data_IF_318678732080
#
_entry.id   IF_318678732080
#
_cell.length_a   1.000
_cell.length_b   1.000
_cell.length_c   1.000
_cell.angle_alpha   90.00
_cell.angle_beta   90.00
_cell.angle_gamma   90.00
#
_symmetry.space_group_name_H-M   'P 1'
#
loop_
_entity.id
_entity.type
_entity.pdbx_description
1 polymer ?
#
# COMPACT_ATOMS: atom_id res chain seq x y z
N UNK A 1 -39.52 19.31 -11.23
CA UNK A 1 -38.14 18.82 -11.79
C UNK A 1 -36.86 18.44 -10.78
N UNK A 2 -36.71 17.27 -10.67
CA UNK A 2 -35.72 17.63 -10.02
C UNK A 2 -34.51 17.04 -10.64
N UNK A 3 -33.38 17.43 -10.32
CA UNK A 3 -32.42 17.07 -10.98
C UNK A 3 -31.92 15.85 -11.18
N UNK A 4 -31.43 15.30 -12.09
CA UNK A 4 -30.27 13.98 -12.46
C UNK A 4 -29.17 14.12 -11.81
N UNK A 5 -29.01 13.54 -11.08
CA UNK A 5 -27.00 13.58 -10.63
C UNK A 5 -26.39 12.63 -11.00
N UNK A 6 -25.54 12.81 -11.36
CA UNK A 6 -24.48 11.71 -12.22
C UNK A 6 -23.36 12.29 -11.72
N UNK A 7 -23.05 11.72 -10.45
CA UNK A 7 -21.97 11.44 -9.93
C UNK A 7 -21.55 9.89 -9.39
N UNK A 8 -20.47 10.11 -10.19
CA UNK A 8 -19.83 8.65 -9.59
C UNK A 8 -19.46 8.22 -8.11
N UNK A 9 -19.69 7.53 -7.43
CA UNK A 9 -19.07 7.23 -5.94
C UNK A 9 -18.39 5.32 -6.44
N UNK A 10 -17.27 5.75 -6.15
CA UNK A 10 -16.13 4.63 -6.19
C UNK A 10 -16.29 3.98 -4.54
N UNK A 11 -16.17 2.62 -4.20
CA UNK A 11 -15.77 1.89 -3.16
C UNK A 11 -13.81 1.84 -2.80
N UNK A 12 -13.69 2.50 -1.67
CA UNK A 12 -12.15 2.36 -1.57
C UNK A 12 -11.69 1.04 -0.58
N UNK A 13 -12.07 0.87 -0.17
CA UNK A 13 -12.10 -0.76 0.59
C UNK A 13 -13.23 -1.75 0.33
N UNK A 14 -12.38 -3.10 0.85
CA UNK A 14 -13.65 -4.24 0.96
C UNK A 14 -13.43 -4.70 2.35
N UNK A 15 -14.53 -5.40 2.69
CA UNK A 15 -14.11 -6.00 3.99
C UNK A 15 -13.89 -7.48 3.80
N UNK A 16 -13.13 -7.82 4.44
CA UNK A 16 -12.75 -9.87 5.31
C UNK A 16 -13.90 -10.61 4.98
N UNK A 17 -13.84 -11.36 4.13
CA UNK A 17 -14.56 -12.18 3.61
C UNK A 17 -15.37 -13.03 5.53
N UNK A 18 -14.32 -12.88 6.14
CA UNK A 18 -14.47 -13.73 7.51
C UNK A 18 -14.18 -13.28 8.45
N UNK A 19 -14.87 -12.42 9.69
CA UNK A 19 -14.44 -11.84 10.45
C UNK A 19 -13.49 -12.09 11.50
N UNK A 20 -14.27 -13.52 12.18
CA UNK A 20 -13.34 -14.03 13.37
C UNK A 20 -12.18 -14.72 12.72
N UNK A 21 -11.17 -14.74 12.35
CA UNK A 21 -9.62 -15.28 11.80
C UNK A 21 -8.73 -14.74 12.60
N UNK A 22 -8.22 -15.12 13.71
CA UNK A 22 -7.07 -15.21 15.10
C UNK A 22 -5.95 -14.32 14.17
N UNK A 23 -5.40 -15.31 12.96
CA UNK A 23 -4.37 -14.67 12.17
C UNK A 23 -4.44 -13.90 11.82
N UNK A 24 -5.54 -12.97 11.05
CA UNK A 24 -5.38 -12.37 10.50
C UNK A 24 -5.75 -10.88 11.53
N UNK A 25 -6.38 -11.06 12.52
CA UNK A 25 -6.80 -10.02 13.68
C UNK A 25 -5.49 -9.59 13.91
N UNK A 26 -4.27 -10.56 14.42
CA UNK A 26 -3.00 -10.04 15.05
C UNK A 26 -2.18 -10.07 14.09
N UNK A 27 -2.34 -9.99 13.03
CA UNK A 27 -1.27 -9.38 11.32
C UNK A 27 -2.06 -8.05 11.40
N UNK A 28 -2.92 -7.60 11.12
CA UNK A 28 -3.63 -6.22 11.37
C UNK A 28 -2.92 -5.47 12.56
N UNK A 29 -3.41 -6.04 13.69
CA UNK A 29 -3.03 -5.10 15.03
C UNK A 29 -1.45 -4.98 15.24
N UNK A 30 -0.51 -5.94 14.44
CA UNK A 30 0.56 -5.86 14.55
C UNK A 30 0.84 -4.70 13.43
N UNK A 31 0.53 -3.88 12.10
CA UNK A 31 0.30 -3.25 11.25
C UNK A 31 0.30 -2.07 12.02
N UNK A 32 -0.97 -2.10 12.57
CA UNK A 32 -1.75 -0.76 13.48
C UNK A 32 -0.86 -0.62 13.82
N UNK A 33 0.28 -1.26 15.03
CA UNK A 33 0.77 -0.58 16.26
C UNK A 33 2.11 0.05 15.58
N UNK A 34 2.34 -0.48 14.62
CA UNK A 34 4.10 -0.24 13.93
C UNK A 34 3.76 1.02 13.48
N UNK A 35 2.72 1.21 12.51
CA UNK A 35 2.33 2.28 12.16
C UNK A 35 1.72 3.67 12.45
N UNK A 36 1.04 2.84 14.26
CA UNK A 36 -0.11 4.01 14.54
C UNK A 36 -1.39 4.53 14.05
N UNK A 37 -1.79 3.10 13.41
CA UNK A 37 -2.79 3.54 12.18
C UNK A 37 -4.06 3.68 13.63
N UNK A 38 -5.43 4.46 13.34
CA UNK A 38 -6.45 4.98 13.95
C UNK A 38 -7.64 3.65 13.93
N UNK A 39 -7.64 3.23 12.49
CA UNK A 39 -8.64 2.16 12.42
C UNK A 39 -8.42 1.02 11.43
N UNK A 40 -8.68 0.17 11.40
CA UNK A 40 -8.98 -0.93 10.72
C UNK A 40 -9.19 -1.00 9.14
N UNK A 41 -9.79 0.02 9.28
CA UNK A 41 -10.26 0.49 7.37
C UNK A 41 -9.18 1.19 6.75
N UNK A 42 -8.33 1.65 7.44
CA UNK A 42 -7.13 2.17 6.38
C UNK A 42 -6.14 0.90 5.88
N UNK A 43 -5.97 -0.07 7.00
CA UNK A 43 -5.08 -1.13 6.19
C UNK A 43 -6.15 -1.87 5.23
N UNK A 44 -7.26 -1.91 5.08
CA UNK A 44 -8.18 -2.45 4.33
C UNK A 44 -8.21 -1.69 2.76
N UNK A 45 -8.09 -0.20 3.38
CA UNK A 45 -7.84 0.57 2.00
C UNK A 45 -6.56 -0.02 1.22
N UNK A 46 -5.60 0.24 2.00
CA UNK A 46 -4.15 -0.13 1.35
C UNK A 46 -4.10 -1.64 0.73
N UNK A 47 -4.36 -2.65 1.28
CA UNK A 47 -5.12 -3.88 0.96
C UNK A 47 -5.42 -4.02 -0.33
N UNK A 48 -6.85 -3.21 -0.60
CA UNK A 48 -7.27 -3.43 -1.68
C UNK A 48 -7.02 -2.24 -2.91
N UNK A 49 -6.16 -1.82 -2.32
CA UNK A 49 -5.10 -0.52 -3.48
C UNK A 49 -4.36 -1.69 -4.33
N UNK A 50 -3.14 -2.47 -3.30
CA UNK A 50 -2.81 -3.21 -3.71
C UNK A 50 -3.06 -4.75 -4.76
N UNK A 51 -4.57 -4.89 -4.17
CA UNK A 51 -5.38 -5.99 -4.28
C UNK A 51 -5.57 -5.75 -6.55
N UNK A 52 -5.75 -4.62 -6.63
CA UNK A 52 -6.21 -3.73 -7.81
C UNK A 52 -4.94 -3.81 -8.49
N UNK A 53 -3.72 -3.56 -8.07
CA UNK A 53 -2.32 -3.52 -8.85
C UNK A 53 -2.05 -4.72 -9.63
N UNK A 54 -1.99 -5.78 -8.33
CA UNK A 54 -2.15 -7.66 -8.29
C UNK A 54 -2.60 -7.64 -9.50
N UNK A 55 -4.07 -7.56 -9.54
CA UNK A 55 -5.06 -8.28 -10.40
C UNK A 55 -4.88 -7.65 -11.88
N UNK A 56 -4.42 -5.92 -11.89
CA UNK A 56 -3.64 -5.73 -13.21
C UNK A 56 -2.31 -6.34 -14.22
N UNK A 57 -1.79 -6.69 -13.25
CA UNK A 57 -0.37 -7.57 -13.12
C UNK A 57 -0.47 -8.55 -13.64
N UNK A 58 -1.86 -9.41 -13.23
CA UNK A 58 -2.14 -10.69 -13.54
C UNK A 58 -2.74 -10.96 -14.90
N UNK A 59 -3.57 -9.94 -14.91
CA UNK A 59 -4.13 -9.63 -15.87
C UNK A 59 -3.21 -9.14 -17.39
N UNK A 60 -2.03 -8.85 -17.39
CA UNK A 60 -1.01 -8.87 -17.81
C UNK A 60 0.27 -9.16 -18.36
N UNK A 61 0.51 -10.48 -17.43
CA UNK A 61 1.09 -11.57 -17.50
C UNK A 61 0.66 -13.01 -18.51
N UNK A 62 -0.47 -12.36 -18.34
CA UNK A 62 -1.44 -13.90 -18.90
C UNK A 62 -1.38 -13.68 -20.58
N UNK A 63 -1.03 -12.01 -20.77
CA UNK A 63 -1.14 -11.44 -22.27
C UNK A 63 0.02 -11.83 -23.03
N UNK A 64 0.30 -12.26 -24.46
CA UNK A 64 1.75 -12.44 -25.35
C UNK A 64 2.67 -10.98 -25.01
N UNK A 65 3.39 -11.34 -25.50
CA UNK A 65 4.54 -10.60 -24.84
C UNK A 65 4.59 -9.18 -26.08
N UNK A 66 4.00 -9.71 -27.32
CA UNK A 66 4.28 -8.31 -28.56
C UNK A 66 2.47 -7.89 -28.54
N UNK A 67 1.94 -8.15 -27.51
CA UNK A 67 0.27 -7.53 -27.69
C UNK A 67 0.98 -6.05 -27.30
N UNK A 68 -0.11 -5.19 -28.06
CA UNK A 68 0.05 -3.53 -28.03
C UNK A 68 -0.25 -3.14 -26.54
N UNK A 69 -1.47 -3.74 -25.43
CA UNK A 69 -1.94 -3.85 -24.41
C UNK A 69 -1.28 -4.03 -23.67
N UNK A 70 -0.17 -5.44 -23.60
CA UNK A 70 0.85 -5.61 -22.55
C UNK A 70 2.05 -4.40 -22.67
N UNK A 71 2.06 -4.39 -23.44
CA UNK A 71 3.19 -2.81 -23.65
C UNK A 71 2.92 -1.40 -23.00
N UNK A 72 1.88 -1.01 -23.62
CA UNK A 72 1.06 0.23 -23.12
C UNK A 72 0.71 -0.05 -21.85
N UNK A 73 0.01 -1.01 -21.28
CA UNK A 73 -0.58 -1.24 -20.13
C UNK A 73 0.41 -1.09 -18.82
N UNK A 74 1.20 -1.84 -19.24
CA UNK A 74 2.53 -2.95 -18.72
C UNK A 74 3.47 -1.37 -18.11
N UNK A 75 3.57 -0.59 -19.14
CA UNK A 75 4.43 0.68 -19.14
C UNK A 75 3.92 1.38 -18.24
N UNK A 76 2.62 2.09 -18.44
CA UNK A 76 1.92 2.48 -17.58
C UNK A 76 1.87 2.69 -16.49
N UNK A 77 1.94 0.94 -15.84
CA UNK A 77 1.52 0.28 -14.52
C UNK A 77 3.09 0.63 -13.81
N UNK A 78 4.06 0.26 -14.64
CA UNK A 78 5.60 0.41 -14.29
C UNK A 78 5.81 2.40 -13.61
N UNK A 79 5.65 2.89 -14.70
CA UNK A 79 5.94 4.54 -14.43
C UNK A 79 4.69 5.03 -13.59
N UNK A 80 4.08 4.75 -13.23
CA UNK A 80 2.93 4.35 -11.86
C UNK A 80 3.38 4.44 -10.55
N UNK A 81 4.11 3.10 -10.35
CA UNK A 81 4.85 2.71 -9.43
C UNK A 81 6.20 3.10 -8.93
N UNK A 82 6.56 3.71 -10.08
CA UNK A 82 7.89 4.86 -9.80
C UNK A 82 7.67 5.94 -9.53
N UNK A 83 6.77 6.60 -9.88
CA UNK A 83 6.25 7.98 -9.36
C UNK A 83 5.50 7.83 -8.02
N UNK A 84 4.79 6.86 -7.31
CA UNK A 84 4.34 6.40 -6.04
C UNK A 84 5.71 6.34 -5.49
N UNK A 85 6.53 5.87 -5.89
CA UNK A 85 8.48 5.30 -5.40
C UNK A 85 8.31 4.16 -4.76
N UNK A 86 7.38 3.46 -5.23
CA UNK A 86 7.42 1.40 -4.52
C UNK A 86 8.37 0.41 -5.05
N UNK A 87 8.86 1.04 -6.47
CA UNK A 87 10.02 0.10 -6.90
C UNK A 87 10.93 1.31 -7.44
N UNK A 88 12.06 0.80 -7.20
CA UNK A 88 13.33 1.41 -7.95
C UNK A 88 13.61 1.41 -9.36
N UNK A 89 14.69 2.14 -9.90
CA UNK A 89 14.90 2.10 -11.44
C UNK A 89 14.99 1.11 -12.09
N UNK A 90 15.78 0.44 -11.26
CA UNK A 90 16.58 -0.82 -11.40
C UNK A 90 15.69 -2.21 -11.59
N UNK A 91 14.52 -2.24 -10.87
CA UNK A 91 13.62 -2.71 -10.73
C UNK A 91 11.87 -3.19 -11.50
N UNK A 92 12.28 -2.45 -12.69
CA UNK A 92 11.10 -2.43 -13.50
C UNK A 92 10.99 -3.23 -14.48
N UNK A 93 10.56 -4.95 -13.71
CA UNK A 93 9.70 -5.76 -13.96
C UNK A 93 8.33 -6.17 -13.46
N UNK A 94 7.64 -6.73 -14.37
CA UNK A 94 6.09 -6.95 -13.77
C UNK A 94 6.02 -7.45 -12.65
N UNK A 95 7.30 -8.69 -12.61
CA UNK A 95 7.67 -9.40 -11.62
C UNK A 95 7.22 -9.00 -9.89
N UNK A 96 8.43 -8.34 -10.34
CA UNK A 96 8.23 -7.03 -8.89
C UNK A 96 7.19 -7.08 -8.24
N UNK A 97 6.23 -6.39 -9.52
CA UNK A 97 4.49 -6.04 -8.80
C UNK A 97 4.48 -6.82 -8.21
N UNK A 98 3.87 -8.12 -8.34
CA UNK A 98 3.49 -9.28 -7.37
C UNK A 98 4.21 -9.49 -5.87
N UNK A 99 5.62 -9.43 -5.82
CA UNK A 99 5.91 -9.26 -4.75
C UNK A 99 5.96 -7.77 -3.47
N UNK A 100 4.97 -7.06 -4.04
CA UNK A 100 4.89 -6.10 -3.72
C UNK A 100 4.32 -6.36 -1.90
N UNK A 101 4.52 -5.67 -1.11
CA UNK A 101 4.09 -5.82 0.57
C UNK A 101 3.51 -4.63 0.99
N UNK A 102 2.60 -5.13 1.98
CA UNK A 102 1.77 -3.86 2.13
C UNK A 102 2.61 -2.59 3.05
N UNK A 103 3.73 -2.84 3.95
CA UNK A 103 4.74 -2.01 4.59
C UNK A 103 4.88 -1.21 3.62
N UNK A 104 5.57 -1.49 2.49
CA UNK A 104 5.96 -0.40 1.53
C UNK A 104 4.74 0.99 1.17
N UNK A 105 3.78 0.47 0.97
CA UNK A 105 2.80 1.75 0.56
C UNK A 105 2.62 2.22 2.06
N UNK A 106 2.55 2.16 3.13
CA UNK A 106 2.58 2.68 4.55
C UNK A 106 4.02 3.32 4.64
N UNK A 107 4.87 3.38 4.53
CA UNK A 107 6.15 3.79 4.43
C UNK A 107 5.81 4.70 3.32
N UNK A 108 5.25 5.02 2.43
CA UNK A 108 4.41 6.50 1.55
C UNK A 108 4.12 7.52 2.08
N UNK A 109 3.07 7.24 3.14
CA UNK A 109 1.86 7.89 4.05
C UNK A 109 3.03 8.94 4.48
N UNK A 110 2.44 10.25 4.09
CA UNK A 110 2.98 11.89 4.89
C UNK A 110 2.76 11.32 6.36
N UNK A 111 2.27 10.74 7.03
CA UNK A 111 1.85 10.40 8.16
C UNK A 111 3.68 9.89 8.74
N UNK A 112 3.93 9.10 8.19
CA UNK A 112 5.24 8.42 8.30
C UNK A 112 6.46 8.80 7.64
N UNK A 113 6.00 9.70 6.82
CA UNK A 113 7.43 10.93 6.68
C UNK A 113 7.59 12.11 7.01
N UNK A 114 6.76 12.53 8.06
CA UNK A 114 6.48 13.43 9.11
C UNK A 114 7.33 12.83 10.26
N UNK A 115 6.35 11.71 10.78
CA UNK A 115 7.19 11.34 12.06
C UNK A 115 8.53 10.59 11.93
N UNK A 116 8.93 10.87 11.28
CA UNK A 116 11.14 10.21 11.36
C UNK A 116 11.71 11.44 12.34
N UNK A 117 11.24 12.61 12.50
CA UNK A 117 11.54 13.78 13.33
C UNK A 117 10.90 14.04 14.71
N UNK A 118 10.09 13.30 15.00
CA UNK A 118 9.16 13.43 16.01
C UNK A 118 9.61 12.21 17.11
N UNK A 119 9.97 10.74 16.21
CA UNK A 119 9.97 9.11 16.97
C UNK A 119 11.52 9.07 17.74
N UNK A 120 12.25 10.50 17.54
CA UNK A 120 13.72 10.26 18.69
C UNK A 120 13.49 10.98 19.96
N UNK A 121 12.33 11.52 20.10
CA UNK A 121 11.99 11.98 21.92
C UNK A 121 10.98 11.33 23.11
N UNK A 122 10.44 10.12 21.99
CA UNK A 122 9.72 9.20 23.00
C UNK A 122 10.45 7.62 22.85
N UNK A 123 11.41 7.59 22.97
CA UNK A 123 12.03 6.38 23.91
C UNK A 123 12.75 6.76 24.79
N UNK A 124 12.45 6.51 25.74
CA UNK A 124 13.05 6.66 27.48
C UNK A 124 13.63 7.68 27.83
N UNK A 125 13.30 8.77 29.04
CA UNK A 125 13.93 9.63 29.48
C UNK A 125 14.91 9.10 30.71
N UNK A 126 15.11 7.71 30.83
CA UNK A 126 16.36 7.36 31.56
C UNK A 126 17.06 5.88 31.17
N UNK A 127 18.31 6.46 30.51
CA UNK A 127 19.47 5.48 30.94
C UNK A 127 20.72 6.17 30.51
N UNK A 128 21.26 7.13 31.13
CA UNK A 128 22.79 7.21 31.23
C UNK A 128 23.89 7.49 30.06
N UNK A 129 23.55 8.80 30.23
CA UNK A 129 24.76 9.84 29.40
C UNK A 129 25.70 8.99 30.32
N UNK A 130 26.88 8.46 30.22
CA UNK A 130 28.18 8.40 31.36
C UNK A 130 28.85 7.63 30.25
N UNK A 131 29.77 8.19 29.65
CA UNK A 131 31.25 8.34 29.41
C UNK A 131 31.90 9.67 29.02
N UNK A 132 31.85 9.86 29.91
CA UNK A 132 33.62 10.86 30.07
C UNK A 132 34.75 9.52 30.23
#
# INVERSE_FOLDING_TARGET
MGKKSYRNNGSTFRKPKRPFEKERLDAEMKIVGEYGLKNKREVWRVQYALAKIRTAARTLLTQDEKSETRLFQGEALLRRMIRLGLLLESEKKLDYVLGLTTAKIMERRLQTKAHPCRQADLRHPFVSCSLG
#
